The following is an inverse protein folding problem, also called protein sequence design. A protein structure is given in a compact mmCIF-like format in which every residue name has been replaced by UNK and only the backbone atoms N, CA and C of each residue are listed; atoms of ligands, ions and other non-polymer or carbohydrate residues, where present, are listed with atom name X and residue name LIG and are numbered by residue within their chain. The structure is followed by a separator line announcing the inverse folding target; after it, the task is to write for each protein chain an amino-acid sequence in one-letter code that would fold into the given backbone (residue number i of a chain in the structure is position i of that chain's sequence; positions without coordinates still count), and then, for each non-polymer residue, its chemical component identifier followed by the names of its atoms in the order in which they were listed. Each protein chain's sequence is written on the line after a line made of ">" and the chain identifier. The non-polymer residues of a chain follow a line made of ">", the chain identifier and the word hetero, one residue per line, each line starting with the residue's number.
data_IF_241708098726
#
_entry.id   IF_241708098726
#
_cell.length_a   1.000
_cell.length_b   1.000
_cell.length_c   1.000
_cell.angle_alpha   90.00
_cell.angle_beta   90.00
_cell.angle_gamma   90.00
#
_symmetry.space_group_name_H-M   'P 1'
#
loop_
_entity.id
_entity.type
_entity.pdbx_description
1 polymer ?
#
# COMPACT_ATOMS: atom_id res chain seq x y z
N UNK A 1 -2.49 16.43 8.31
CA UNK A 1 -3.25 15.48 8.00
C UNK A 1 -1.34 14.99 7.51
N UNK A 2 -0.48 14.14 8.16
CA UNK A 2 0.49 13.94 8.33
C UNK A 2 0.98 12.14 7.82
N UNK A 3 -0.24 11.42 7.49
CA UNK A 3 -0.06 9.94 7.13
C UNK A 3 1.22 9.89 5.91
N UNK A 4 1.03 10.29 4.87
CA UNK A 4 1.94 10.39 3.78
C UNK A 4 3.19 11.30 3.64
N UNK A 5 3.60 12.10 4.56
CA UNK A 5 4.24 12.98 4.97
C UNK A 5 5.81 11.84 4.96
N UNK A 6 5.91 11.01 5.67
CA UNK A 6 7.23 10.17 5.69
C UNK A 6 7.46 9.39 4.33
N UNK A 7 6.32 9.21 3.51
CA UNK A 7 6.52 9.26 2.36
C UNK A 7 7.89 10.44 1.09
N UNK A 8 7.61 11.20 1.45
CA UNK A 8 8.17 12.72 0.77
C UNK A 8 9.77 12.67 1.71
N UNK A 9 10.04 12.17 2.84
CA UNK A 9 11.38 12.33 3.38
C UNK A 9 12.07 10.95 3.42
N UNK A 10 11.44 9.99 3.44
CA UNK A 10 12.10 8.65 3.60
C UNK A 10 12.28 7.95 2.18
N UNK A 11 11.01 8.20 0.79
CA UNK A 11 11.19 7.49 0.07
C UNK A 11 11.08 8.05 -1.41
N UNK A 12 11.51 9.56 -1.28
CA UNK A 12 12.09 10.50 -2.51
C UNK A 12 12.92 9.66 -3.02
N UNK A 13 12.46 9.45 -4.45
CA UNK A 13 13.34 9.43 -5.39
C UNK A 13 13.33 7.51 -5.65
N UNK A 14 12.81 6.60 -4.50
CA UNK A 14 12.56 5.48 -4.26
C UNK A 14 11.55 4.55 -4.62
N UNK A 15 10.03 5.80 -4.08
CA UNK A 15 8.72 5.10 -4.25
C UNK A 15 8.30 5.53 -5.59
N UNK A 16 8.29 4.47 -6.07
CA UNK A 16 8.16 4.21 -7.71
C UNK A 16 6.22 4.66 -8.17
N UNK A 17 5.46 4.05 -7.02
CA UNK A 17 4.14 4.28 -7.12
C UNK A 17 3.15 3.57 -5.61
N UNK A 18 2.31 4.16 -5.88
CA UNK A 18 1.16 3.92 -4.16
C UNK A 18 -0.08 3.38 -4.84
N UNK A 19 -0.56 2.48 -4.65
CA UNK A 19 -1.22 1.26 -5.02
C UNK A 19 -2.51 1.33 -3.95
N UNK A 20 -3.73 1.78 -4.24
CA UNK A 20 -4.91 1.98 -3.23
C UNK A 20 -5.54 0.96 -3.23
N UNK A 21 -6.00 -0.22 -2.44
CA UNK A 21 -6.57 -1.30 -2.93
C UNK A 21 -8.02 -1.21 -2.22
N UNK A 22 -9.05 -1.34 -3.02
CA UNK A 22 -10.91 -1.57 -2.19
C UNK A 22 -10.87 -0.04 -1.94
N UNK A 23 -10.92 0.82 -1.96
CA UNK A 23 -11.67 2.18 -1.90
C UNK A 23 -13.06 2.39 -2.09
N UNK A 24 -13.44 2.34 -1.10
CA UNK A 24 -15.25 2.25 -1.21
C UNK A 24 -15.76 3.23 -2.47
N UNK A 25 -16.29 2.77 -3.12
CA UNK A 25 -16.74 3.44 -4.01
C UNK A 25 -17.37 4.31 -4.29
N UNK A 26 -18.22 4.83 -3.24
CA UNK A 26 -18.85 6.14 -2.54
C UNK A 26 -18.01 7.11 -1.86
N UNK A 27 -16.79 6.59 -2.11
CA UNK A 27 -16.21 8.10 -1.26
C UNK A 27 -14.99 8.65 -1.73
N UNK A 28 -15.60 9.75 -3.08
CA UNK A 28 -15.06 10.59 -3.48
C UNK A 28 -13.88 11.43 -2.66
N UNK A 29 -14.67 12.11 -1.64
CA UNK A 29 -13.62 12.61 -0.74
C UNK A 29 -12.49 11.89 0.02
N UNK A 30 -12.69 10.33 0.05
CA UNK A 30 -11.32 9.79 0.65
C UNK A 30 -10.39 9.37 -0.22
N UNK A 31 -10.69 9.57 -1.48
CA UNK A 31 -9.99 9.72 -2.55
C UNK A 31 -8.89 11.06 -2.71
N UNK A 32 -9.70 11.68 -2.77
CA UNK A 32 -9.24 13.16 -2.64
C UNK A 32 -8.66 13.57 -1.89
N UNK A 33 -8.45 13.55 -0.48
CA UNK A 33 -7.94 13.43 0.91
C UNK A 33 -6.82 12.65 0.61
N UNK A 34 -6.49 11.07 -0.20
CA UNK A 34 -5.46 10.93 -0.34
C UNK A 34 -4.64 11.38 -1.55
N UNK A 35 -4.91 11.88 -2.67
CA UNK A 35 -4.63 12.96 -3.26
C UNK A 35 -3.95 13.73 -3.37
N UNK A 36 -4.65 14.38 -1.95
CA UNK A 36 -4.71 15.84 -1.57
C UNK A 36 -3.21 16.03 -0.19
N UNK A 37 -3.01 14.61 0.13
CA UNK A 37 -1.99 14.61 1.53
C UNK A 37 -0.94 13.63 0.27
N UNK A 38 -0.62 13.21 -0.52
CA UNK A 38 0.31 12.75 -1.52
C UNK A 38 1.38 13.88 -2.00
N UNK A 39 2.25 14.03 -2.06
CA UNK A 39 3.47 14.75 -2.63
C UNK A 39 2.79 15.15 -4.12
N UNK A 40 3.25 16.56 -4.49
CA UNK A 40 2.77 16.57 -6.00
C UNK A 40 3.76 15.48 -7.18
N UNK A 41 4.98 14.91 -6.88
CA UNK A 41 5.50 14.40 -7.65
C UNK A 41 4.94 12.53 -7.92
N UNK A 42 4.60 12.46 -6.89
CA UNK A 42 3.42 11.44 -6.64
C UNK A 42 2.33 10.73 -6.98
N UNK A 43 1.31 12.23 -6.93
CA UNK A 43 -0.05 12.06 -7.22
C UNK A 43 -0.26 11.21 -8.55
N UNK A 44 0.37 11.51 -9.92
CA UNK A 44 -0.04 10.91 -11.08
C UNK A 44 0.10 9.71 -10.75
N UNK A 45 1.27 8.86 -9.63
CA UNK A 45 1.34 7.61 -9.90
C UNK A 45 0.77 6.71 -8.43
N UNK A 46 -0.51 7.58 -8.23
CA UNK A 46 -1.36 6.68 -7.34
C UNK A 46 -2.50 6.10 -7.82
N UNK A 47 -2.61 4.93 -7.56
CA UNK A 47 -3.58 4.27 -8.28
C UNK A 47 -4.46 3.85 -7.06
N UNK A 48 -5.89 3.83 -7.69
CA UNK A 48 -6.93 2.84 -7.20
C UNK A 48 -7.09 1.43 -7.85
N UNK A 49 -7.34 0.64 -6.98
CA UNK A 49 -7.58 -0.85 -7.58
C UNK A 49 -8.41 -1.60 -6.75
N UNK A 50 -9.50 -2.37 -7.53
CA UNK A 50 -9.84 -3.26 -6.48
C UNK A 50 -9.41 -4.53 -6.48
N UNK A 51 -9.53 -5.06 -5.03
CA UNK A 51 -8.27 -6.41 -4.79
C UNK A 51 -8.52 -7.03 -6.24
N UNK A 52 -9.06 -7.95 -7.08
CA UNK A 52 -8.73 -8.30 -8.06
C UNK A 52 -7.93 -7.88 -9.43
N UNK A 53 -8.27 -6.81 -9.20
CA UNK A 53 -7.63 -5.68 -10.39
C UNK A 53 -5.87 -5.21 -9.81
N UNK A 54 -5.71 -5.64 -8.68
CA UNK A 54 -4.69 -5.63 -7.46
C UNK A 54 -3.71 -6.78 -7.82
N UNK A 55 -4.39 -8.03 -8.07
CA UNK A 55 -3.30 -8.83 -7.83
C UNK A 55 -3.34 -9.26 -9.29
N UNK A 56 -3.97 -8.97 -9.77
CA UNK A 56 -3.64 -8.88 -11.63
C UNK A 56 -2.42 -7.39 -12.14
N UNK A 57 -2.45 -7.29 -11.22
CA UNK A 57 -1.48 -5.68 -11.55
C UNK A 57 -0.10 -6.60 -10.80
N UNK A 58 0.26 -7.06 -9.49
CA UNK A 58 1.57 -7.77 -9.10
C UNK A 58 2.03 -8.61 -9.72
N UNK A 59 1.36 -9.40 -10.59
CA UNK A 59 1.65 -10.93 -11.00
C UNK A 59 2.45 -10.08 -12.39
N UNK A 60 1.94 -9.08 -13.09
CA UNK A 60 2.68 -8.42 -14.32
C UNK A 60 3.60 -7.42 -14.00
N UNK A 61 3.88 -7.08 -12.65
CA UNK A 61 4.88 -5.97 -12.48
C UNK A 61 5.75 -6.44 -11.78
N UNK A 62 5.68 -7.70 -10.58
CA UNK A 62 6.79 -8.41 -9.78
C UNK A 62 6.81 -9.47 -10.15
N UNK A 63 7.95 -10.25 -9.81
CA UNK A 63 8.02 -12.03 -9.83
C UNK A 63 6.88 -12.35 -9.10
N UNK A 64 6.59 -13.92 -10.06
CA UNK A 64 5.96 -14.89 -9.11
C UNK A 64 5.97 -15.03 -7.82
N UNK A 65 7.32 -15.18 -7.45
CA UNK A 65 7.11 -15.03 -6.03
C UNK A 65 6.83 -13.77 -5.01
N UNK A 66 7.78 -12.79 -5.09
CA UNK A 66 7.20 -11.28 -4.63
C UNK A 66 5.40 -11.14 -4.91
N UNK A 67 5.20 -11.61 -6.00
CA UNK A 67 3.59 -11.35 -6.03
C UNK A 67 2.85 -12.45 -5.24
N UNK A 68 3.22 -13.41 -5.24
CA UNK A 68 2.46 -14.47 -4.39
C UNK A 68 2.26 -13.92 -2.82
N UNK A 69 3.83 -13.54 -2.58
CA UNK A 69 4.28 -12.84 -1.07
C UNK A 69 2.95 -11.83 -0.62
N UNK A 70 3.03 -10.93 -1.74
CA UNK A 70 2.22 -9.80 -1.32
C UNK A 70 0.84 -9.66 -1.55
N UNK A 71 0.38 -10.55 -2.26
CA UNK A 71 -1.41 -11.15 -2.81
C UNK A 71 -1.38 -11.88 -1.33
N UNK A 72 -0.74 -12.82 -0.26
CA UNK A 72 -1.13 -13.44 0.69
C UNK A 72 -1.50 -12.33 1.74
N UNK A 73 0.07 -11.54 1.79
CA UNK A 73 -0.20 -10.17 2.36
C UNK A 73 -1.71 -9.09 2.74
N UNK A 74 -1.62 -9.42 1.53
CA UNK A 74 -3.02 -8.29 1.01
C UNK A 74 -4.39 -8.74 1.35
N UNK A 75 -4.35 -10.06 1.34
CA UNK A 75 -5.77 -11.02 2.04
C UNK A 75 -6.33 -11.36 2.83
N UNK A 76 -4.87 -11.23 4.07
CA UNK A 76 -4.56 -11.33 5.14
C UNK A 76 -5.22 -9.55 5.96
N UNK A 77 -4.62 -8.51 5.14
CA UNK A 77 -5.15 -7.48 5.51
C UNK A 77 -6.54 -6.73 5.45
N UNK A 78 -7.02 -7.36 4.05
CA UNK A 78 -8.63 -7.01 3.76
C UNK A 78 -9.42 -8.25 4.87
N UNK A 79 -9.13 -9.27 5.93
CA UNK A 79 -9.79 -9.73 6.47
C UNK A 79 -10.88 -8.67 7.55
N UNK A 80 -12.05 -8.67 7.33
CA UNK A 80 -12.63 -7.57 8.83
C UNK A 80 -13.20 -8.14 9.81
N UNK A 81 -13.06 -9.22 9.99
CA UNK A 81 -13.38 -10.24 11.31
C UNK A 81 -12.43 -9.64 12.27
N UNK A 82 -11.06 -9.20 11.55
CA UNK A 82 -9.75 -9.41 12.10
C UNK A 82 -10.06 -7.51 12.95
N UNK A 83 -10.05 -7.22 14.21
CA UNK A 83 -9.74 -5.76 14.59
C UNK A 83 -8.72 -4.93 13.68
N UNK A 84 -8.67 -3.74 13.33
CA UNK A 84 -8.13 -2.64 12.39
C UNK A 84 -6.51 -3.06 13.84
N UNK A 85 -6.85 -2.69 14.90
CA UNK A 85 -5.47 -2.47 15.75
C UNK A 85 -4.48 -3.81 15.22
N UNK A 86 -5.29 -4.94 15.21
CA UNK A 86 -4.36 -5.98 15.07
C UNK A 86 -4.01 -5.99 13.70
N UNK A 87 -4.65 -5.84 12.85
CA UNK A 87 -4.18 -5.67 11.12
C UNK A 87 -3.04 -4.58 11.01
N UNK A 88 -2.87 -3.51 11.01
CA UNK A 88 -1.68 -2.46 11.83
C UNK A 88 -1.14 -2.91 11.91
N UNK A 89 -0.74 -3.86 13.21
CA UNK A 89 0.55 -4.41 13.77
C UNK A 89 1.58 -5.51 13.08
N UNK A 90 -0.18 -6.04 12.20
CA UNK A 90 0.55 -6.96 10.86
C UNK A 90 1.02 -6.70 9.82
N UNK A 91 1.00 -5.53 9.30
CA UNK A 91 1.67 -4.69 8.16
C UNK A 91 3.48 -4.94 7.86
N UNK A 92 2.86 -5.47 6.63
CA UNK A 92 4.23 -6.22 6.45
C UNK A 92 4.80 -5.48 5.13
N UNK A 93 6.40 -4.73 4.49
CA UNK A 93 6.92 -4.81 3.34
C UNK A 93 7.81 -5.79 2.93
N UNK A 94 8.04 -5.78 1.48
CA UNK A 94 8.87 -6.63 0.71
C UNK A 94 9.99 -6.06 1.67
N UNK A 95 11.30 -6.39 1.89
CA UNK A 95 12.57 -6.30 1.77
C UNK A 95 13.75 -6.32 0.56
N UNK A 96 14.70 -5.57 0.26
CA UNK A 96 15.68 -5.81 -0.72
C UNK A 96 15.85 -7.42 -1.64
N UNK A 97 15.66 -8.17 -0.66
CA UNK A 97 15.58 -9.87 -0.69
C UNK A 97 14.33 -10.16 -1.51
N UNK A 98 13.10 -9.63 -1.52
CA UNK A 98 11.83 -9.72 -1.88
C UNK A 98 10.81 -10.79 -0.62
N UNK A 99 11.79 -10.68 0.56
CA UNK A 99 10.97 -11.31 1.92
C UNK A 99 10.00 -10.32 2.80
N UNK A 100 8.59 -10.72 2.88
CA UNK A 100 7.70 -10.56 3.57
C UNK A 100 8.97 -10.02 4.99
N UNK A 101 8.96 -8.88 5.44
CA UNK A 101 9.35 -8.18 6.88
C UNK A 101 8.58 -7.30 7.27
N UNK A 102 7.83 -7.43 8.79
CA UNK A 102 7.56 -6.24 9.43
C UNK A 102 7.63 -5.19 8.68
N UNK A 103 6.23 -4.30 8.65
CA UNK A 103 6.22 -2.70 8.58
C UNK A 103 6.56 -1.94 9.70
N UNK A 104 7.88 -1.84 10.39
CA UNK A 104 8.01 -0.73 11.39
C UNK A 104 8.37 0.75 10.83
N UNK A 105 7.14 1.24 11.33
CA UNK A 105 7.68 2.40 10.88
C UNK A 105 8.48 2.77 11.92
N UNK A 106 9.95 3.08 11.82
CA UNK A 106 11.34 3.28 12.60
C UNK A 106 10.52 4.66 13.21
N UNK A 107 10.43 4.70 14.33
CA UNK A 107 10.14 5.28 15.64
C UNK A 107 11.02 7.03 15.28
N UNK A 108 10.21 8.04 15.48
CA UNK A 108 10.45 9.01 15.35
C UNK A 108 9.99 9.78 16.22
#
# INVERSE_FOLDING_TARGET
>A
SHLLRPLEVYFVGRLHEVVVVDLPRLVTPLRDAILAAAPQWLRARVKFMKYEEATEYLQRTCTRESSDRLAAAMEQNRDVSIPLSIRRASWQCLDGRGRLSPFLPREL
#
